data_IF_181370379721
#
_entry.id   IF_181370379721
#
_cell.length_a   1.000
_cell.length_b   1.000
_cell.length_c   1.000
_cell.angle_alpha   90.00
_cell.angle_beta   90.00
_cell.angle_gamma   90.00
#
_symmetry.space_group_name_H-M   'P 1'
#
loop_
_entity.id
_entity.type
_entity.pdbx_description
1 polymer ?
#
# COMPACT_ATOMS: atom_id res chain seq x y z
N UNK A 1 6.07 12.27 9.06
CA UNK A 1 6.27 12.95 8.04
C UNK A 1 5.11 14.20 7.50
N UNK A 2 6.20 14.82 6.36
CA UNK A 2 5.03 15.84 6.14
C UNK A 2 3.74 15.03 5.14
N UNK A 3 2.56 15.36 5.33
CA UNK A 3 1.58 14.67 4.08
C UNK A 3 1.30 14.99 2.66
N UNK A 4 2.51 14.17 2.34
CA UNK A 4 2.46 13.94 0.89
C UNK A 4 1.15 13.33 -0.28
N UNK A 5 1.05 14.13 -0.92
CA UNK A 5 -0.30 13.42 -2.09
C UNK A 5 0.07 12.84 -3.05
N UNK A 6 0.31 11.44 -3.13
CA UNK A 6 1.26 10.96 -3.73
C UNK A 6 0.42 10.72 -4.68
N UNK A 7 -0.83 10.98 -4.73
CA UNK A 7 -1.85 10.85 -6.00
C UNK A 7 -1.62 12.17 -7.36
N UNK A 8 -0.80 13.00 -6.72
CA UNK A 8 0.01 14.44 -7.39
C UNK A 8 1.13 13.87 -8.53
N UNK A 9 1.94 12.69 -8.36
CA UNK A 9 2.93 12.35 -8.74
C UNK A 9 2.82 12.28 -10.54
N UNK A 10 1.71 11.59 -10.73
CA UNK A 10 2.05 11.45 -11.84
C UNK A 10 1.63 12.90 -12.82
N UNK A 11 0.67 13.79 -12.46
CA UNK A 11 0.68 14.91 -12.68
C UNK A 11 2.16 15.49 -12.48
N UNK A 12 2.54 15.64 -11.68
CA UNK A 12 3.97 17.04 -11.90
C UNK A 12 5.23 16.10 -12.63
N UNK A 13 4.77 14.70 -13.09
CA UNK A 13 5.90 14.03 -13.76
C UNK A 13 5.39 13.98 -14.71
N UNK A 14 4.43 14.84 -15.39
CA UNK A 14 3.48 15.15 -16.69
C UNK A 14 3.01 13.89 -17.99
N UNK A 15 2.69 12.87 -16.59
CA UNK A 15 1.81 11.65 -17.06
C UNK A 15 0.17 12.38 -17.55
N UNK A 16 -0.08 12.58 -18.69
CA UNK A 16 -1.40 12.99 -19.26
C UNK A 16 -2.27 11.81 -19.30
N UNK A 17 -3.74 11.66 -18.94
CA UNK A 17 -4.57 11.06 -18.97
C UNK A 17 -4.35 9.86 -18.22
N UNK A 18 -3.69 9.69 -17.38
CA UNK A 18 -4.12 8.90 -15.91
C UNK A 18 -5.24 9.05 -15.24
N UNK A 19 -5.79 8.41 -14.50
CA UNK A 19 -7.15 8.31 -13.79
C UNK A 19 -5.92 8.20 -12.48
N UNK A 20 -6.14 9.32 -11.66
CA UNK A 20 -5.18 9.92 -10.37
C UNK A 20 -6.23 9.26 -9.16
N UNK A 21 -5.87 8.58 -8.03
CA UNK A 21 -6.82 8.86 -7.02
C UNK A 21 -6.52 8.83 -5.53
N UNK A 22 -7.03 8.43 -4.84
CA UNK A 22 -7.04 8.22 -2.95
C UNK A 22 -7.98 7.45 -2.68
N UNK A 23 -7.64 6.44 -2.17
CA UNK A 23 -8.86 5.67 -1.06
C UNK A 23 -8.49 5.40 0.22
N UNK A 24 -9.07 5.05 1.52
CA UNK A 24 -8.60 5.79 2.79
C UNK A 24 -9.83 4.42 3.43
N UNK A 25 -10.68 4.28 2.73
CA UNK A 25 -11.96 3.37 3.13
C UNK A 25 -11.78 2.44 2.11
N UNK A 26 -12.23 0.62 2.34
CA UNK A 26 -12.87 -0.44 1.21
C UNK A 26 -13.87 0.08 0.74
N UNK A 27 -14.24 1.18 0.83
CA UNK A 27 -16.22 1.79 0.12
C UNK A 27 -15.17 2.57 -1.29
N UNK A 28 -14.00 3.48 -0.73
CA UNK A 28 -13.58 4.60 -1.63
C UNK A 28 -12.71 3.65 -2.87
N UNK A 29 -12.34 2.00 -1.92
CA UNK A 29 -11.03 1.47 -2.76
C UNK A 29 -11.82 1.11 -3.96
N UNK A 30 -13.43 0.62 -3.64
CA UNK A 30 -13.83 -0.25 -4.47
C UNK A 30 -14.28 0.81 -5.43
N UNK A 31 -14.74 1.99 -5.20
CA UNK A 31 -15.45 2.79 -5.75
C UNK A 31 -13.78 3.03 -7.14
N UNK A 32 -12.64 3.33 -6.10
CA UNK A 32 -11.53 3.78 -7.46
C UNK A 32 -11.55 2.99 -8.50
N UNK A 33 -11.54 1.37 -8.10
CA UNK A 33 -11.61 0.35 -8.69
C UNK A 33 -12.64 0.12 -9.88
N UNK A 34 -14.00 0.27 -9.45
CA UNK A 34 -15.01 0.66 -10.56
C UNK A 34 -14.80 1.62 -11.94
N UNK A 35 -14.09 2.84 -10.93
CA UNK A 35 -13.11 3.88 -12.13
C UNK A 35 -12.47 4.19 -13.05
N UNK A 36 -11.51 3.13 -12.66
CA UNK A 36 -10.33 2.59 -12.73
C UNK A 36 -10.49 1.48 -13.83
N UNK A 37 -11.08 0.59 -14.04
CA UNK A 37 -11.71 -0.57 -14.78
C UNK A 37 -12.65 0.49 -15.75
N UNK A 38 -13.22 1.53 -15.33
CA UNK A 38 -13.83 1.77 -16.69
C UNK A 38 -13.25 3.44 -17.69
N UNK A 39 -11.97 2.80 -17.49
CA UNK A 39 -11.16 4.23 -17.76
C UNK A 39 -10.29 3.19 -18.81
N UNK A 40 -9.90 4.07 -19.85
CA UNK A 40 -8.90 3.65 -20.64
C UNK A 40 -7.61 4.39 -20.54
N UNK A 41 -6.78 3.33 -19.88
CA UNK A 41 -5.42 3.84 -19.81
C UNK A 41 -4.60 3.75 -18.24
N UNK A 42 -3.60 4.02 -18.61
CA UNK A 42 -2.94 4.07 -16.67
C UNK A 42 -3.36 4.62 -15.53
N UNK A 43 -3.36 4.20 -14.50
CA UNK A 43 -4.25 4.75 -13.22
C UNK A 43 -3.04 4.35 -12.13
N UNK A 44 -3.61 5.62 -11.51
CA UNK A 44 -2.39 5.97 -10.01
C UNK A 44 -3.51 6.00 -8.95
N UNK A 45 -3.65 4.94 -8.24
CA UNK A 45 -4.53 4.88 -6.94
C UNK A 45 -3.56 4.82 -5.73
N UNK A 46 -3.80 6.04 -4.78
CA UNK A 46 -2.96 6.24 -3.38
C UNK A 46 -3.48 5.50 -2.20
N UNK A 47 -3.62 4.09 -1.78
CA UNK A 47 -3.92 3.72 -0.73
C UNK A 47 -3.71 4.50 0.95
N UNK A 48 -4.85 4.38 1.45
CA UNK A 48 -4.44 5.02 2.54
C UNK A 48 -4.71 3.88 3.70
N UNK A 49 -3.35 3.63 4.23
CA UNK A 49 -3.54 1.85 5.18
C UNK A 49 -3.50 3.33 6.72
N UNK A 50 -4.36 3.00 7.76
CA UNK A 50 -4.53 3.52 9.14
C UNK A 50 -3.17 2.21 9.90
N UNK A 51 -2.62 3.20 10.88
CA UNK A 51 -1.55 2.65 11.36
C UNK A 51 -1.39 1.35 12.43
N UNK A 52 -3.19 1.92 12.62
CA UNK A 52 -3.63 0.09 13.55
C UNK A 52 -4.05 -0.91 12.57
N UNK A 53 -4.11 -0.85 11.07
CA UNK A 53 -4.49 -1.83 10.38
C UNK A 53 -2.30 -2.02 9.36
N UNK A 54 -1.70 -1.40 9.40
CA UNK A 54 -0.56 -1.12 9.29
C UNK A 54 0.68 -2.15 10.15
N UNK A 55 0.16 -2.86 11.25
CA UNK A 55 1.12 -3.36 12.22
C UNK A 55 1.77 -4.72 11.64
N UNK A 56 3.06 -5.10 11.81
CA UNK A 56 3.87 -6.13 11.59
C UNK A 56 2.94 -7.14 11.92
N UNK A 57 2.82 -8.48 11.25
CA UNK A 57 2.61 -9.69 11.65
C UNK A 57 3.65 -10.20 13.05
N UNK A 58 3.55 -10.76 13.96
CA UNK A 58 4.22 -11.30 14.69
C UNK A 58 5.47 -11.95 14.35
N UNK A 59 6.42 -11.86 15.14
CA UNK A 59 7.88 -12.50 14.33
C UNK A 59 7.09 -14.16 13.93
N UNK A 60 7.05 -14.70 14.81
CA UNK A 60 6.90 -16.32 14.62
C UNK A 60 5.98 -16.18 13.78
N UNK A 61 5.09 -15.98 12.80
CA UNK A 61 4.03 -15.93 11.99
C UNK A 61 5.39 -15.66 10.52
N UNK A 62 5.63 -14.54 10.58
CA UNK A 62 6.58 -13.85 9.95
C UNK A 62 7.80 -15.34 9.27
N UNK A 63 8.34 -15.62 10.53
CA UNK A 63 9.04 -16.90 10.26
C UNK A 63 8.52 -18.24 9.69
N UNK A 64 7.10 -18.51 10.09
CA UNK A 64 6.75 -19.81 9.35
C UNK A 64 6.33 -19.47 7.94
N UNK A 65 6.07 -18.61 7.82
CA UNK A 65 5.46 -17.98 5.77
C UNK A 65 6.57 -18.00 5.47
N UNK A 66 7.81 -17.42 6.02
CA UNK A 66 8.79 -17.78 5.22
C UNK A 66 10.20 -18.90 5.14
N UNK A 67 9.66 -19.38 5.89
CA UNK A 67 10.38 -20.79 6.17
C UNK A 67 11.51 -20.96 6.91
N UNK A 68 11.75 -19.81 6.80
CA UNK A 68 13.13 -19.13 7.59
C UNK A 68 13.73 -20.10 9.03
N UNK A 69 13.63 -21.08 8.54
CA UNK A 69 14.15 -21.98 10.55
C UNK A 69 15.43 -21.17 11.01
N UNK A 70 15.09 -20.09 11.53
CA UNK A 70 16.08 -19.48 12.17
C UNK A 70 16.56 -19.54 13.83
N UNK A 71 17.43 -20.60 14.31
CA UNK A 71 17.65 -21.12 15.25
C UNK A 71 17.61 -20.03 15.81
N UNK A 72 17.47 -19.72 17.06
CA UNK A 72 17.47 -18.87 18.75
C UNK A 72 18.70 -19.19 18.99
N UNK A 73 19.44 -18.91 18.65
CA UNK A 73 21.41 -19.32 19.35
C UNK A 73 21.79 -18.22 19.30
N UNK A 74 22.04 -18.38 20.03
CA UNK A 74 23.13 -16.43 21.86
C UNK A 74 22.43 -15.23 21.79
N UNK A 75 22.02 -14.62 22.41
CA UNK A 75 22.36 -13.44 23.25
C UNK A 75 22.41 -13.99 24.75
N UNK A 76 23.66 -14.00 25.31
CA UNK A 76 23.31 -13.96 27.35
C UNK A 76 23.20 -13.03 27.37
N UNK A 77 22.54 -12.71 28.75
CA UNK A 77 21.73 -11.27 29.77
C UNK A 77 23.20 -10.76 29.78
#
# INVERSE_FOLDING_TARGET
>A
MPPWCYASIPAALGCKGWWCGRAGTVAELEQALAAISAHQGAAYLEVLIPTEESQSLADEVIETFHQTTTSKSALPD
#
